data_IF_623818599099
#
_entry.id   IF_623818599099
#
_cell.length_a   1.000
_cell.length_b   1.000
_cell.length_c   1.000
_cell.angle_alpha   90.00
_cell.angle_beta   90.00
_cell.angle_gamma   90.00
#
_symmetry.space_group_name_H-M   'P 1'
#
loop_
_entity.id
_entity.type
_entity.pdbx_description
1 polymer ?
#
# COMPACT_ATOMS: atom_id res chain seq x y z
N UNK A 1 33.40 -63.44 62.23
CA UNK A 1 34.12 -62.54 62.05
C UNK A 1 33.84 -61.68 60.46
N UNK A 2 32.69 -60.64 60.56
CA UNK A 2 31.74 -59.98 59.31
C UNK A 2 32.16 -58.20 59.15
N UNK A 3 33.10 -57.98 58.18
CA UNK A 3 33.64 -57.05 57.95
C UNK A 3 32.35 -55.87 57.32
N UNK A 4 32.19 -54.47 57.76
CA UNK A 4 30.74 -53.72 57.19
C UNK A 4 31.47 -53.43 55.97
N UNK A 5 30.14 -54.12 54.72
CA UNK A 5 29.82 -53.59 53.25
C UNK A 5 30.02 -52.14 53.69
N UNK A 6 30.56 -50.94 53.34
CA UNK A 6 30.48 -49.80 53.24
C UNK A 6 30.02 -49.58 51.54
N UNK A 7 28.53 -49.19 51.56
CA UNK A 7 27.58 -49.09 50.74
C UNK A 7 27.67 -47.35 50.33
N UNK A 8 28.10 -47.01 48.99
CA UNK A 8 28.92 -45.63 48.66
C UNK A 8 27.26 -45.39 48.32
N UNK A 9 27.08 -44.82 48.74
CA UNK A 9 25.63 -43.81 48.63
C UNK A 9 25.99 -42.77 47.14
N UNK A 10 25.41 -42.98 46.47
CA UNK A 10 24.93 -42.09 44.51
C UNK A 10 25.30 -40.39 44.91
N UNK A 11 26.05 -40.43 44.71
CA UNK A 11 25.96 -38.83 44.50
C UNK A 11 25.49 -38.67 42.70
N UNK A 12 23.98 -38.70 42.21
CA UNK A 12 23.45 -38.37 41.20
C UNK A 12 23.85 -37.45 41.03
N UNK A 13 24.63 -36.91 39.74
CA UNK A 13 25.35 -35.90 39.43
C UNK A 13 23.49 -35.04 38.69
N UNK A 14 23.67 -34.01 39.04
CA UNK A 14 22.09 -33.52 39.12
C UNK A 14 22.56 -32.74 37.39
N UNK A 15 21.85 -33.23 36.49
CA UNK A 15 22.14 -32.84 34.98
C UNK A 15 21.48 -31.14 35.15
N UNK A 16 22.12 -30.27 35.50
CA UNK A 16 22.41 -29.09 35.58
C UNK A 16 23.16 -28.72 34.65
N UNK A 17 22.52 -27.95 33.29
CA UNK A 17 23.33 -27.58 32.49
C UNK A 17 24.52 -26.13 32.92
N UNK A 18 25.81 -26.77 32.42
CA UNK A 18 26.71 -26.31 33.07
C UNK A 18 26.34 -24.35 33.29
N UNK A 19 26.80 -23.74 34.07
CA UNK A 19 26.86 -22.51 34.36
C UNK A 19 27.08 -21.15 33.53
N UNK A 20 27.99 -21.91 32.79
CA UNK A 20 28.54 -21.13 31.75
C UNK A 20 27.73 -20.76 30.34
N UNK A 21 26.74 -22.28 30.15
CA UNK A 21 25.74 -22.11 29.10
C UNK A 21 24.71 -21.16 29.64
N UNK A 22 23.77 -21.24 31.17
CA UNK A 22 23.24 -20.16 31.37
C UNK A 22 23.29 -18.91 31.53
N UNK A 23 24.71 -18.27 31.70
CA UNK A 23 25.36 -17.09 31.41
C UNK A 23 25.41 -16.78 29.98
N UNK A 24 25.90 -17.54 28.94
CA UNK A 24 26.20 -17.18 28.18
C UNK A 24 24.46 -16.99 27.44
N UNK A 25 23.33 -17.65 27.67
CA UNK A 25 21.85 -17.83 27.36
C UNK A 25 21.16 -16.26 27.84
N UNK A 26 22.05 -16.20 29.46
CA UNK A 26 21.44 -14.20 29.49
C UNK A 26 21.81 -13.55 29.32
N UNK A 27 23.39 -13.39 28.79
CA UNK A 27 23.83 -12.70 27.76
C UNK A 27 22.97 -12.23 26.67
N UNK A 28 22.53 -13.36 25.51
CA UNK A 28 22.44 -13.23 24.44
C UNK A 28 21.04 -12.57 24.36
N UNK A 29 19.93 -13.37 25.41
CA UNK A 29 18.86 -12.80 25.50
C UNK A 29 18.78 -11.34 26.24
N UNK A 30 19.97 -10.47 26.55
CA UNK A 30 19.75 -9.07 27.27
C UNK A 30 20.33 -8.58 25.99
N UNK A 31 21.42 -8.91 25.00
CA UNK A 31 22.22 -8.01 23.89
C UNK A 31 20.05 -7.93 22.81
N UNK A 32 19.38 -9.22 22.65
CA UNK A 32 18.50 -9.11 21.89
C UNK A 32 17.41 -8.05 22.44
N UNK A 33 17.13 -8.15 23.40
CA UNK A 33 16.08 -7.38 24.11
C UNK A 33 16.67 -5.86 23.87
N UNK A 34 18.07 -5.68 24.06
CA UNK A 34 18.25 -4.18 23.88
C UNK A 34 18.06 -4.08 22.11
N UNK A 35 18.94 -4.66 21.51
CA UNK A 35 18.19 -4.51 20.04
C UNK A 35 17.32 -4.31 19.80
N UNK A 36 15.97 -5.26 20.07
CA UNK A 36 14.83 -4.58 19.83
C UNK A 36 14.16 -3.89 20.54
N UNK A 37 14.62 -2.96 21.87
CA UNK A 37 14.19 -2.18 22.47
C UNK A 37 14.91 -0.74 21.51
N UNK A 38 16.04 -0.68 20.99
CA UNK A 38 16.50 0.07 19.96
C UNK A 38 15.68 0.12 18.54
N UNK A 39 16.23 -1.15 17.85
CA UNK A 39 15.77 -1.42 16.58
C UNK A 39 13.94 -0.67 16.56
N UNK A 40 13.21 -1.62 17.07
CA UNK A 40 11.26 -1.78 16.96
C UNK A 40 11.13 0.02 16.83
N UNK A 41 11.59 1.01 18.07
CA UNK A 41 10.99 2.30 17.34
C UNK A 41 11.68 2.81 16.60
N UNK A 42 12.91 2.70 16.47
CA UNK A 42 13.66 3.41 15.45
C UNK A 42 13.29 2.98 13.66
N UNK A 43 12.50 1.56 13.76
CA UNK A 43 12.17 1.18 12.64
C UNK A 43 10.48 1.70 12.25
N UNK A 44 9.98 1.52 13.67
CA UNK A 44 8.02 2.49 13.88
C UNK A 44 8.35 3.78 13.29
N UNK A 45 9.24 4.60 13.75
CA UNK A 45 9.68 6.18 13.48
C UNK A 45 9.79 6.09 11.90
N UNK A 46 10.78 5.52 11.37
CA UNK A 46 11.27 5.93 10.00
C UNK A 46 10.25 4.99 9.15
N UNK A 47 9.37 4.23 8.86
CA UNK A 47 7.95 3.75 8.48
C UNK A 47 7.30 4.91 8.47
N UNK A 48 6.51 5.20 9.96
CA UNK A 48 5.94 6.66 10.04
C UNK A 48 6.46 7.94 8.83
N UNK A 49 7.61 8.10 8.99
CA UNK A 49 7.97 9.57 8.71
C UNK A 49 7.91 9.21 6.99
N UNK A 50 8.54 8.00 6.43
CA UNK A 50 8.53 7.46 5.19
C UNK A 50 6.88 7.37 4.55
N UNK A 51 5.82 7.14 5.48
CA UNK A 51 4.37 6.68 5.12
C UNK A 51 3.94 8.38 4.89
N UNK A 52 4.40 8.88 5.77
CA UNK A 52 4.01 10.14 6.02
C UNK A 52 4.30 11.30 4.26
N UNK A 53 5.65 11.51 4.06
CA UNK A 53 6.13 11.97 2.90
C UNK A 53 5.49 11.55 1.60
N UNK A 54 5.59 10.03 1.57
CA UNK A 54 4.56 9.60 0.57
C UNK A 54 3.37 10.07 0.36
N UNK A 55 2.93 9.84 1.45
CA UNK A 55 1.88 9.78 1.42
C UNK A 55 0.70 11.74 0.99
N UNK A 56 1.34 12.50 1.11
CA UNK A 56 1.20 13.58 1.23
C UNK A 56 1.60 13.85 -0.47
N UNK A 57 3.05 13.10 -1.25
CA UNK A 57 3.26 13.39 -2.08
C UNK A 57 2.44 12.73 -3.21
N UNK A 58 1.84 11.52 -2.97
CA UNK A 58 0.68 10.72 -3.80
C UNK A 58 -0.64 11.58 -3.64
N UNK A 59 -0.68 12.05 -2.27
CA UNK A 59 -1.95 12.90 -2.29
C UNK A 59 -2.06 14.34 -2.68
N UNK A 60 -0.91 14.82 -3.20
CA UNK A 60 -0.48 15.85 -3.77
C UNK A 60 -0.81 15.60 -5.77
N UNK A 61 -0.30 14.30 -5.97
CA UNK A 61 -0.17 14.37 -7.73
C UNK A 61 -1.56 14.13 -7.58
N UNK A 62 -2.40 13.20 -6.71
CA UNK A 62 -3.88 12.35 -7.15
C UNK A 62 -4.49 13.56 -7.22
N UNK A 63 -5.03 14.63 -5.96
CA UNK A 63 -5.35 16.00 -6.49
C UNK A 63 -4.85 17.25 -7.54
N UNK A 64 -3.83 17.18 -7.68
CA UNK A 64 -3.51 18.33 -8.92
C UNK A 64 -4.25 17.33 -10.26
N UNK A 65 -3.68 15.80 -10.57
CA UNK A 65 -4.10 15.31 -11.21
C UNK A 65 -5.77 15.54 -11.49
N UNK A 66 -6.61 15.32 -10.61
CA UNK A 66 -8.47 15.18 -10.74
C UNK A 66 -8.64 17.06 -10.80
N UNK A 67 -7.98 17.87 -10.96
CA UNK A 67 -8.56 19.24 -11.19
C UNK A 67 -7.64 19.08 -13.21
N UNK A 68 -6.78 18.98 -13.57
CA UNK A 68 -6.57 18.64 -14.39
C UNK A 68 -7.40 18.00 -15.36
N UNK A 69 -8.00 16.99 -14.71
CA UNK A 69 -8.68 16.13 -16.14
C UNK A 69 -10.63 16.71 -15.92
N UNK A 70 -11.04 17.58 -17.02
CA UNK A 70 -12.03 17.16 -16.99
C UNK A 70 -13.42 16.48 -17.08
N UNK A 71 -14.41 16.49 -16.16
CA UNK A 71 -15.24 15.42 -16.30
C UNK A 71 -15.69 15.18 -17.49
N UNK A 72 -16.29 16.31 -18.68
CA UNK A 72 -16.77 16.63 -19.66
C UNK A 72 -16.11 15.01 -20.41
N UNK A 73 -14.96 14.90 -20.31
CA UNK A 73 -13.64 14.20 -20.76
C UNK A 73 -13.92 12.75 -20.19
N UNK A 74 -13.88 12.58 -19.42
CA UNK A 74 -14.67 11.52 -18.83
C UNK A 74 -15.81 10.60 -19.10
N UNK A 75 -17.03 11.71 -19.07
CA UNK A 75 -18.04 11.01 -19.90
C UNK A 75 -18.15 10.72 -20.57
N UNK A 76 -17.61 11.40 -21.94
CA UNK A 76 -17.01 10.59 -23.41
C UNK A 76 -16.11 9.54 -23.53
N UNK A 77 -15.88 9.67 -22.16
CA UNK A 77 -14.56 7.91 -22.47
C UNK A 77 -15.89 6.81 -21.82
N UNK A 78 -16.64 7.35 -20.94
CA UNK A 78 -17.62 6.29 -20.88
C UNK A 78 -18.98 5.64 -21.39
N UNK A 79 -18.66 6.51 -22.79
CA UNK A 79 -19.62 6.45 -23.26
C UNK A 79 -19.43 5.38 -24.33
N UNK A 80 -20.43 4.75 -25.20
CA UNK A 80 -19.73 3.30 -26.50
C UNK A 80 -19.20 4.03 -26.94
N UNK A 81 -17.46 3.29 -27.25
CA UNK A 81 -16.23 3.77 -28.67
C UNK A 81 -15.17 5.04 -27.82
N UNK A 82 -15.74 5.36 -26.36
CA UNK A 82 -15.14 5.91 -25.61
C UNK A 82 -13.67 5.35 -25.55
N UNK A 83 -12.98 4.05 -25.34
CA UNK A 83 -11.60 4.05 -25.54
C UNK A 83 -10.88 4.19 -26.80
N UNK A 84 -11.38 4.51 -28.12
CA UNK A 84 -10.66 4.83 -29.07
C UNK A 84 -10.59 6.36 -29.35
N UNK A 85 -11.66 7.08 -28.17
CA UNK A 85 -11.70 8.29 -28.34
C UNK A 85 -10.81 9.57 -28.50
N UNK A 86 -10.33 10.61 -28.80
CA UNK A 86 -9.66 11.28 -28.70
C UNK A 86 -9.61 11.84 -27.22
N UNK A 87 -10.57 11.64 -26.56
CA UNK A 87 -10.82 12.25 -25.21
C UNK A 87 -10.20 11.26 -24.17
N UNK A 88 -10.00 9.51 -24.71
CA UNK A 88 -9.51 9.08 -23.69
C UNK A 88 -7.46 9.13 -23.90
N UNK A 89 -7.28 9.56 -25.26
CA UNK A 89 -5.87 9.69 -25.77
C UNK A 89 -5.39 10.53 -24.70
N UNK A 90 -6.33 12.22 -24.88
CA UNK A 90 -5.60 13.20 -24.22
C UNK A 90 -5.67 13.10 -22.45
N UNK A 91 -6.74 12.58 -21.91
CA UNK A 91 -6.81 11.73 -20.85
C UNK A 91 -5.44 11.04 -20.32
N UNK A 92 -5.24 10.03 -21.10
CA UNK A 92 -3.77 9.30 -20.96
C UNK A 92 -3.08 9.76 -21.00
N UNK A 93 -2.79 10.88 -21.78
CA UNK A 93 -1.30 11.82 -21.94
C UNK A 93 -1.24 12.73 -20.87
N UNK A 94 -2.57 13.06 -20.29
CA UNK A 94 -2.45 13.94 -18.77
C UNK A 94 -2.25 12.81 -18.00
N UNK A 95 -2.57 11.97 -17.79
CA UNK A 95 -2.11 10.85 -16.40
C UNK A 95 -1.08 10.69 -16.24
N UNK A 96 0.15 10.64 -17.88
CA UNK A 96 1.16 10.17 -17.87
C UNK A 96 2.53 11.33 -17.63
N UNK A 97 1.79 12.83 -17.64
CA UNK A 97 2.73 13.68 -17.91
C UNK A 97 2.55 14.28 -16.60
N UNK A 98 1.28 14.01 -15.77
CA UNK A 98 1.62 14.41 -14.09
C UNK A 98 1.90 13.23 -13.26
N UNK A 99 2.27 12.40 -13.46
CA UNK A 99 2.95 11.18 -12.91
C UNK A 99 4.36 11.90 -13.03
N UNK A 100 5.35 11.83 -14.23
CA UNK A 100 6.23 12.48 -15.04
C UNK A 100 6.25 13.64 -13.96
N UNK A 101 5.42 14.26 -13.74
CA UNK A 101 6.22 15.71 -13.32
C UNK A 101 6.22 15.84 -11.91
N UNK A 102 5.51 14.51 -11.18
CA UNK A 102 5.50 14.76 -9.46
C UNK A 102 6.70 13.49 -9.21
N UNK A 103 7.86 13.18 -10.04
CA UNK A 103 9.22 12.33 -9.95
C UNK A 103 8.59 10.87 -10.13
N UNK A 104 7.82 10.44 -10.86
CA UNK A 104 7.25 8.97 -10.89
C UNK A 104 7.66 8.80 -11.84
N UNK A 105 8.49 7.34 -12.03
CA UNK A 105 8.70 6.61 -13.65
C UNK A 105 8.15 6.21 -14.04
N UNK A 106 7.94 6.17 -15.36
CA UNK A 106 7.05 5.16 -16.27
C UNK A 106 7.40 3.80 -16.36
N UNK A 107 8.79 3.41 -16.00
CA UNK A 107 8.56 2.12 -15.71
C UNK A 107 8.30 1.06 -14.63
N UNK A 108 8.26 1.85 -13.54
CA UNK A 108 7.24 1.73 -12.14
C UNK A 108 5.79 1.64 -12.18
N UNK A 109 5.26 2.19 -13.32
CA UNK A 109 3.88 1.88 -13.52
C UNK A 109 2.84 1.39 -13.64
N UNK A 110 3.24 -0.40 -13.71
CA UNK A 110 2.49 -1.23 -13.18
C UNK A 110 1.59 -1.12 -12.28
N UNK A 111 1.33 -0.19 -11.26
CA UNK A 111 0.43 0.35 -10.54
C UNK A 111 0.42 2.17 -10.55
N UNK A 112 0.63 2.55 -11.90
CA UNK A 112 0.23 4.00 -11.99
C UNK A 112 -0.97 4.34 -11.63
N UNK A 113 -1.48 5.64 -12.20
CA UNK A 113 -2.18 6.23 -12.26
C UNK A 113 -3.74 5.90 -13.07
N UNK A 114 -4.84 6.32 -12.52
CA UNK A 114 -5.63 5.70 -13.15
C UNK A 114 -7.31 6.19 -12.77
N UNK A 115 -7.88 6.57 -13.78
CA UNK A 115 -9.31 6.82 -13.77
C UNK A 115 -10.59 5.64 -13.27
N UNK A 116 -10.88 5.87 -12.55
CA UNK A 116 -12.24 4.87 -12.07
C UNK A 116 -13.25 5.67 -11.99
N UNK A 117 -14.14 5.01 -12.09
CA UNK A 117 -15.72 5.55 -11.85
C UNK A 117 -16.76 4.82 -11.25
N UNK A 118 -17.79 5.18 -10.64
CA UNK A 118 -18.86 4.39 -10.18
C UNK A 118 -19.71 3.79 -11.49
N UNK A 119 -20.17 2.56 -11.39
CA UNK A 119 -21.29 2.40 -12.25
C UNK A 119 -22.65 2.54 -11.13
N UNK A 120 -23.51 2.28 -11.75
CA UNK A 120 -24.66 2.31 -11.24
C UNK A 120 -25.51 1.48 -10.45
N UNK A 121 -24.18 0.44 -10.14
CA UNK A 121 -24.08 -0.70 -8.99
C UNK A 121 -23.33 -0.65 -8.06
N UNK A 122 -22.84 1.08 -7.87
CA UNK A 122 -21.91 1.83 -7.04
C UNK A 122 -20.29 0.82 -7.14
N UNK A 123 -20.41 -0.26 -7.65
CA UNK A 123 -19.09 -0.95 -8.27
C UNK A 123 -18.23 0.26 -9.41
N UNK A 124 -16.75 0.85 -8.56
CA UNK A 124 -15.61 1.20 -9.49
C UNK A 124 -15.06 0.47 -10.17
N UNK A 125 -15.00 1.23 -11.67
CA UNK A 125 -14.35 0.31 -12.74
C UNK A 125 -13.26 1.53 -13.73
N UNK A 126 -12.39 1.08 -13.87
CA UNK A 126 -11.37 1.45 -13.90
C UNK A 126 -12.36 2.23 -16.09
N UNK A 127 -12.04 3.61 -16.10
CA UNK A 127 -12.11 3.91 -16.95
C UNK A 127 -10.90 4.86 -18.30
N UNK A 128 -9.55 4.83 -17.61
CA UNK A 128 -8.53 5.42 -18.02
C UNK A 128 -7.35 4.87 -17.43
N UNK A 129 -6.63 4.27 -17.92
CA UNK A 129 -4.84 3.90 -17.39
C UNK A 129 -3.81 4.44 -17.63
N UNK A 130 -2.74 4.95 -16.89
CA UNK A 130 -1.47 5.49 -17.71
C UNK A 130 -0.83 4.79 -18.43
N UNK A 131 -0.26 3.63 -18.16
CA UNK A 131 -0.15 2.30 -19.08
C UNK A 131 -0.67 1.42 -19.47
N UNK A 132 -2.28 1.34 -19.75
CA UNK A 132 -2.71 0.50 -20.28
C UNK A 132 -3.33 0.60 -21.41
N UNK A 133 -3.19 -0.32 -22.26
CA UNK A 133 -3.86 -0.06 -23.67
C UNK A 133 -5.54 0.31 -23.47
N UNK A 134 -6.05 0.22 -23.94
CA UNK A 134 -7.79 0.80 -24.79
C UNK A 134 -8.01 -0.79 -25.06
N UNK A 135 -9.42 -1.51 -23.98
CA UNK A 135 -9.34 -2.73 -24.39
C UNK A 135 -9.03 -4.27 -23.88
N UNK A 136 -7.89 -3.60 -22.96
CA UNK A 136 -7.18 -4.72 -22.34
C UNK A 136 -7.83 -5.29 -20.95
N UNK A 137 -7.66 -6.41 -20.47
CA UNK A 137 -8.80 -6.90 -19.89
C UNK A 137 -8.91 -6.47 -18.40
N UNK A 138 -7.74 -5.87 -17.74
CA UNK A 138 -7.84 -4.96 -16.61
C UNK A 138 -9.00 -3.90 -16.54
N UNK A 139 -9.34 -3.78 -17.47
CA UNK A 139 -10.64 -2.63 -17.50
C UNK A 139 -12.36 -3.05 -17.09
N UNK A 140 -11.94 -4.70 -17.59
CA UNK A 140 -13.21 -5.34 -16.78
C UNK A 140 -13.62 -5.37 -16.01
N UNK A 141 -12.06 -5.50 -15.19
CA UNK A 141 -12.37 -5.80 -13.51
C UNK A 141 -13.06 -4.42 -12.57
N UNK A 142 -13.51 -4.82 -11.97
CA UNK A 142 -14.13 -3.27 -10.65
C UNK A 142 -12.90 -3.63 -10.00
N UNK A 143 -12.19 -2.44 -10.11
CA UNK A 143 -11.62 -1.42 -8.63
C UNK A 143 -12.41 -1.48 -7.26
N UNK A 144 -11.89 -2.35 -6.31
CA UNK A 144 -11.68 -2.61 -5.12
C UNK A 144 -11.26 -1.49 -4.31
N UNK A 145 -12.00 -0.11 -3.57
CA UNK A 145 -11.34 0.55 -3.12
C UNK A 145 -10.33 -0.11 -1.60
N UNK A 146 -9.58 0.16 -1.25
CA UNK A 146 -8.93 -0.25 0.14
C UNK A 146 -9.73 0.10 1.30
N UNK A 147 -9.57 -0.93 2.11
CA UNK A 147 -10.43 -0.73 3.55
C UNK A 147 -10.01 1.15 3.93
N UNK A 148 -11.18 1.27 4.58
CA UNK A 148 -11.09 3.08 4.73
C UNK A 148 -11.24 4.20 4.11
N UNK A 149 -11.31 3.91 2.54
CA UNK A 149 -10.84 4.74 1.53
C UNK A 149 -13.07 4.84 1.18
N UNK A 150 -13.48 3.92 0.68
CA UNK A 150 -14.83 3.59 0.62
C UNK A 150 -15.40 4.58 0.63
N UNK A 151 -15.73 4.92 2.17
CA UNK A 151 -16.76 6.05 2.52
C UNK A 151 -16.55 7.01 2.22
N UNK A 152 -15.23 7.39 2.01
CA UNK A 152 -14.65 8.91 1.61
C UNK A 152 -15.12 8.93 -0.13
N UNK A 153 -14.85 8.60 -1.01
CA UNK A 153 -15.13 8.51 -2.21
C UNK A 153 -16.71 8.64 -2.04
N UNK A 154 -17.25 7.36 -1.47
CA UNK A 154 -18.86 7.54 -1.74
C UNK A 154 -19.09 9.24 -1.59
N UNK A 155 -18.76 9.61 -0.34
CA UNK A 155 -18.84 11.21 0.26
C UNK A 155 -18.43 12.02 -1.13
N UNK A 156 -17.68 11.67 -2.02
CA UNK A 156 -17.27 12.36 -3.09
C UNK A 156 -15.81 13.66 -2.86
N UNK A 157 -15.14 12.57 -1.58
CA UNK A 157 -14.37 13.24 -0.69
C UNK A 157 -12.93 12.48 -1.29
N UNK A 158 -11.41 13.33 -1.14
CA UNK A 158 -10.50 11.93 -1.54
C UNK A 158 -9.91 11.84 -0.29
N UNK A 159 -9.24 11.13 -0.17
CA UNK A 159 -8.67 9.89 0.74
C UNK A 159 -7.44 9.28 0.63
N UNK A 160 -6.89 9.35 1.59
CA UNK A 160 -5.19 7.72 0.90
C UNK A 160 -5.08 6.62 2.26
N UNK A 161 -4.89 6.02 1.81
CA UNK A 161 -4.36 4.77 2.64
C UNK A 161 -3.24 4.80 3.45
N UNK A 162 -3.23 3.82 4.85
CA UNK A 162 -1.52 3.67 5.33
C UNK A 162 -1.30 2.40 4.33
N UNK A 163 -0.10 2.34 4.47
CA UNK A 163 0.79 1.17 3.60
C UNK A 163 0.24 0.00 4.42
N UNK A 164 -0.14 -0.54 2.82
CA UNK A 164 -1.14 -2.21 2.92
C UNK A 164 -0.31 -2.49 1.82
N UNK A 165 -0.77 -4.12 1.86
CA UNK A 165 -0.11 -5.17 1.36
C UNK A 165 -0.96 -5.43 -0.22
N UNK A 166 -0.28 -5.22 -1.41
CA UNK A 166 -1.37 -5.22 -2.53
C UNK A 166 -0.46 -6.63 -3.16
N UNK A 167 -0.98 -7.49 -3.42
CA UNK A 167 -0.37 -8.80 -4.20
C UNK A 167 1.56 -9.12 -3.32
N UNK A 168 1.60 -9.05 -2.38
CA UNK A 168 2.83 -9.47 -1.99
C UNK A 168 3.58 -7.87 -1.81
N UNK A 169 2.92 -6.84 -2.47
CA UNK A 169 3.93 -5.57 -3.29
C UNK A 169 3.31 -4.38 -1.62
N UNK A 170 4.16 -3.90 -0.78
CA UNK A 170 3.68 -2.32 0.28
C UNK A 170 3.35 -1.49 -0.79
N UNK A 171 2.10 -1.31 -1.01
CA UNK A 171 1.50 0.40 -1.67
C UNK A 171 0.94 1.18 -0.21
N UNK A 172 0.65 2.32 -1.24
CA UNK A 172 0.18 3.73 -0.35
C UNK A 172 -1.07 3.77 -1.68
N UNK A 173 -2.21 3.83 -1.43
CA UNK A 173 -2.88 4.87 -2.25
C UNK A 173 -3.83 6.07 -1.94
N UNK A 174 -3.44 6.87 -3.13
CA UNK A 174 -4.37 8.17 -3.12
C UNK A 174 -5.42 7.81 -3.59
N UNK A 175 -6.81 8.50 -3.94
CA UNK A 175 -7.73 9.02 -4.67
C UNK A 175 -8.19 10.22 -4.51
N UNK A 176 -8.91 11.00 -5.53
CA UNK A 176 -9.28 12.32 -5.06
C UNK A 176 -10.44 12.36 -6.38
N UNK A 177 -11.64 12.85 -6.13
CA UNK A 177 -12.93 12.98 -6.79
C UNK A 177 -12.46 13.97 -8.15
N UNK A 178 -12.90 13.99 -9.51
CA UNK A 178 -12.48 14.31 -10.48
C UNK A 178 -14.26 14.81 -10.78
N UNK A 179 -14.56 16.03 -10.30
CA UNK A 179 -15.91 16.91 -10.28
C UNK A 179 -16.32 17.28 -12.12
N UNK A 180 -17.37 17.29 -12.38
CA UNK A 180 -18.04 17.92 -13.72
C UNK A 180 -18.49 19.60 -12.94
N UNK A 181 -18.39 20.34 -13.76
CA UNK A 181 -18.86 21.82 -13.91
C UNK A 181 -20.21 21.98 -13.08
N UNK A 182 -20.86 20.96 -13.20
CA UNK A 182 -22.26 20.93 -11.80
C UNK A 182 -21.56 20.81 -10.47
N UNK A 183 -20.88 20.22 -10.20
CA UNK A 183 -20.23 20.31 -9.11
C UNK A 183 -20.74 18.21 -8.85
N UNK A 184 -21.13 17.56 -9.51
CA UNK A 184 -21.29 16.09 -9.95
C UNK A 184 -19.99 15.25 -9.83
N UNK A 185 -20.25 13.93 -9.47
CA UNK A 185 -18.64 13.35 -9.86
C UNK A 185 -18.74 12.39 -10.98
N UNK A 186 -17.39 12.87 -11.40
CA UNK A 186 -17.17 12.18 -13.02
C UNK A 186 -16.53 10.99 -12.81
N UNK A 187 -15.27 10.56 -11.73
CA UNK A 187 -14.64 9.77 -11.45
C UNK A 187 -14.32 10.07 -9.94
#
# INVERSE_FOLDING_TARGET
>A
MTAPTITTSSLRAATGMPFRIKMAGISAAAVLVTLAVVLVPVYVLSRDLLTQVLGEQVTAVTRSTSVAISGDSLDRIAERGGPSSNAYRVTRTMLQRMWLANGGSLTDLVNGVAVVRADTSGKFRYLVHSTWQPGQTQFIASWQPPTGMLDSLRSGRGAVTQIYDANGTKVLTAAAPVRRTDGGLAG
#
